data_IF_986725187350
#
_entry.id   IF_986725187350
#
_cell.length_a   1.000
_cell.length_b   1.000
_cell.length_c   1.000
_cell.angle_alpha   90.00
_cell.angle_beta   90.00
_cell.angle_gamma   90.00
#
_symmetry.space_group_name_H-M   'P 1'
#
loop_
_entity.id
_entity.type
_entity.pdbx_description
1 polymer ?
#
# COMPACT_ATOMS: atom_id res chain seq x y z
N UNK A 1 -19.19 -13.35 -5.46
CA UNK A 1 -18.19 -12.81 -4.69
C UNK A 1 -18.31 -11.85 -4.75
N UNK A 2 -17.96 -11.27 -3.12
CA UNK A 2 -18.60 -10.05 -2.10
C UNK A 2 -17.04 -9.48 -2.05
N UNK A 3 -16.97 -8.18 -2.36
CA UNK A 3 -15.44 -6.90 -2.39
C UNK A 3 -15.65 -5.79 -1.46
N UNK A 4 -15.12 -5.81 -0.36
CA UNK A 4 -15.24 -4.08 0.00
C UNK A 4 -14.12 -3.38 -0.14
N UNK A 5 -14.35 -1.90 -0.90
CA UNK A 5 -13.73 -1.49 -1.12
C UNK A 5 -13.50 -0.02 -0.46
N UNK A 6 -12.09 0.32 -0.18
CA UNK A 6 -11.94 1.79 0.42
C UNK A 6 -11.06 2.66 0.01
N UNK A 7 -10.36 3.82 1.13
CA UNK A 7 -9.05 4.54 0.95
C UNK A 7 -9.21 5.17 1.56
N UNK A 8 -8.35 5.28 2.62
CA UNK A 8 -7.89 6.35 3.78
C UNK A 8 -6.05 6.50 3.43
N UNK A 9 -5.64 7.57 2.90
CA UNK A 9 -5.00 8.09 2.75
C UNK A 9 -4.04 9.67 2.94
N UNK A 10 -3.09 9.69 3.75
CA UNK A 10 -2.61 10.78 3.75
C UNK A 10 -1.27 10.28 3.64
N UNK A 11 -0.19 10.99 3.38
CA UNK A 11 1.29 11.55 3.35
C UNK A 11 2.00 12.41 4.87
N UNK A 12 2.48 11.46 5.93
CA UNK A 12 2.32 12.78 7.06
C UNK A 12 4.52 13.34 7.22
N UNK A 13 4.15 14.68 7.30
CA UNK A 13 5.46 14.93 7.67
C UNK A 13 5.65 15.25 9.08
N UNK A 14 6.35 14.45 9.99
CA UNK A 14 6.54 14.23 11.10
C UNK A 14 7.29 15.72 11.81
N UNK A 15 7.50 16.20 11.04
CA UNK A 15 8.19 17.95 11.80
C UNK A 15 7.47 18.93 11.22
N UNK A 16 6.25 18.60 9.88
CA UNK A 16 5.48 19.86 10.36
C UNK A 16 4.37 20.26 11.48
N UNK A 17 4.60 21.46 12.41
CA UNK A 17 3.45 21.93 13.40
C UNK A 17 2.25 21.78 12.83
N UNK A 18 1.57 21.26 11.80
CA UNK A 18 0.61 21.76 11.55
C UNK A 18 -0.45 20.18 10.99
N UNK A 19 -1.10 19.95 12.19
CA UNK A 19 -1.72 18.53 12.06
C UNK A 19 -2.89 18.57 11.11
N UNK A 20 -3.25 17.87 10.40
CA UNK A 20 -3.97 17.01 9.09
C UNK A 20 -5.43 16.89 10.36
N UNK A 21 -6.39 17.68 9.62
CA UNK A 21 -7.79 17.28 10.30
C UNK A 21 -8.53 16.95 9.73
N UNK A 22 -10.24 16.48 9.84
CA UNK A 22 -11.01 16.02 9.15
C UNK A 22 -11.34 16.71 8.24
N UNK A 23 -11.40 18.22 7.66
CA UNK A 23 -11.62 18.96 7.06
C UNK A 23 -10.59 18.98 5.94
N UNK A 24 -9.16 18.87 6.21
CA UNK A 24 -8.10 18.61 5.37
C UNK A 24 -8.41 17.29 4.20
N UNK A 25 -9.59 16.65 4.56
CA UNK A 25 -9.54 15.17 3.93
C UNK A 25 -10.95 15.67 2.61
N UNK A 26 -10.53 15.41 1.24
CA UNK A 26 -11.63 14.83 0.71
C UNK A 26 -12.14 13.83 0.89
N UNK A 27 -13.39 13.66 0.96
CA UNK A 27 -14.02 12.56 1.62
C UNK A 27 -14.98 12.10 -0.01
N UNK A 28 -15.40 11.06 -0.18
CA UNK A 28 -16.44 10.45 -1.22
C UNK A 28 -16.75 8.63 -0.63
N UNK A 29 -18.60 9.16 -0.75
CA UNK A 29 -19.17 8.00 0.19
C UNK A 29 -20.30 7.39 -1.37
N UNK A 30 -20.77 6.26 -1.13
CA UNK A 30 -21.58 5.85 -1.39
C UNK A 30 -21.92 5.28 -2.98
N UNK A 31 -22.72 6.08 -3.88
CA UNK A 31 -22.67 5.86 -5.00
C UNK A 31 -21.50 6.31 -5.83
N UNK A 32 -20.84 7.44 -5.60
CA UNK A 32 -19.84 8.28 -5.89
C UNK A 32 -18.66 7.73 -6.34
N UNK A 33 -18.61 6.45 -5.34
CA UNK A 33 -17.68 5.61 -5.15
C UNK A 33 -17.36 4.33 -6.74
N UNK A 34 -18.90 3.99 -7.06
CA UNK A 34 -19.14 3.16 -7.65
C UNK A 34 -18.96 3.90 -9.55
N UNK A 35 -18.09 5.34 -9.28
CA UNK A 35 -18.14 5.60 -10.55
C UNK A 35 -16.15 5.23 -10.80
N UNK A 36 -15.36 5.11 -9.70
CA UNK A 36 -14.16 4.56 -9.85
C UNK A 36 -13.63 3.34 -10.95
N UNK A 37 -12.54 3.78 -11.87
CA UNK A 37 -12.28 2.16 -12.78
C UNK A 37 -12.30 0.90 -12.46
N UNK A 38 -11.62 0.68 -11.06
CA UNK A 38 -11.28 0.14 -10.04
C UNK A 38 -12.73 -1.11 -9.87
N UNK A 39 -13.87 -0.16 -9.22
CA UNK A 39 -15.38 -0.54 -9.36
C UNK A 39 -15.89 -1.39 -9.84
N UNK A 40 -15.46 -0.43 -11.66
CA UNK A 40 -16.15 -1.04 -12.65
C UNK A 40 -15.52 -2.24 -13.13
N UNK A 41 -14.03 -2.35 -13.16
CA UNK A 41 -13.28 -3.72 -13.28
C UNK A 41 -13.94 -4.57 -12.46
N UNK A 42 -13.92 -4.51 -11.06
CA UNK A 42 -14.57 -5.61 -9.72
C UNK A 42 -16.40 -5.87 -10.86
N UNK A 43 -17.14 -4.75 -10.80
CA UNK A 43 -18.79 -5.39 -11.12
C UNK A 43 -18.10 -5.99 -12.92
N UNK A 44 -17.37 -5.71 -13.83
CA UNK A 44 -17.17 -6.86 -14.79
C UNK A 44 -16.58 -7.93 -14.96
N UNK A 45 -16.25 -7.92 -13.97
CA UNK A 45 -15.45 -9.54 -13.07
C UNK A 45 -16.73 -10.42 -12.39
N UNK A 46 -17.85 -9.86 -12.27
CA UNK A 46 -19.01 -10.09 -11.34
C UNK A 46 -19.26 -10.44 -10.03
N UNK A 47 -18.26 -9.22 -9.38
CA UNK A 47 -18.16 -9.13 -8.40
C UNK A 47 -19.62 -7.89 -7.91
N UNK A 48 -19.83 -8.40 -6.41
CA UNK A 48 -20.87 -7.60 -6.26
C UNK A 48 -19.67 -6.36 -5.06
N UNK A 49 -20.06 -5.09 -5.79
CA UNK A 49 -18.84 -4.32 -4.85
C UNK A 49 -19.80 -3.70 -3.42
N UNK A 50 -18.44 -3.43 -2.51
CA UNK A 50 -19.35 -2.79 -1.38
C UNK A 50 -18.65 -1.72 -0.98
N UNK A 51 -19.40 -0.48 -1.59
CA UNK A 51 -18.30 0.58 -1.63
C UNK A 51 -18.27 1.43 0.33
N UNK A 52 -17.15 1.22 0.83
CA UNK A 52 -16.84 1.89 1.98
C UNK A 52 -17.19 3.33 1.58
N UNK A 53 -15.72 3.99 2.23
CA UNK A 53 -15.07 5.51 1.92
C UNK A 53 -14.20 5.72 1.26
N UNK A 54 -13.72 7.15 0.27
CA UNK A 54 -12.80 7.19 0.36
C UNK A 54 -12.48 8.33 0.97
N UNK A 55 -10.96 8.33 1.85
CA UNK A 55 -10.76 10.03 1.99
C UNK A 55 -9.47 10.21 2.01
N UNK A 56 -8.60 11.23 1.28
CA UNK A 56 -7.53 12.06 0.81
C UNK A 56 -7.43 13.28 1.43
N UNK A 57 -6.06 13.34 1.91
CA UNK A 57 -5.67 14.66 2.26
C UNK A 57 -4.30 14.45 1.62
N UNK A 58 -4.02 16.10 1.16
CA UNK A 58 -2.56 16.54 0.67
C UNK A 58 -1.57 16.11 1.86
N UNK A 59 -0.27 15.63 1.01
CA UNK A 59 0.86 15.85 2.32
C UNK A 59 0.80 16.73 3.37
N UNK A 60 0.99 16.73 4.28
CA UNK A 60 0.61 17.47 5.45
C UNK A 60 1.63 17.18 6.73
N UNK A 61 1.34 17.88 8.01
CA UNK A 61 1.93 17.00 9.22
C UNK A 61 0.59 15.66 9.47
N UNK A 62 1.06 15.59 11.16
CA UNK A 62 0.66 14.30 11.33
C UNK A 62 -1.01 14.08 11.63
N UNK A 63 -1.66 13.50 11.16
CA UNK A 63 -3.14 13.36 11.24
C UNK A 63 -3.86 13.44 13.04
N UNK A 64 -4.69 13.84 13.00
CA UNK A 64 -5.34 14.33 14.29
C UNK A 64 -5.84 12.44 14.31
N UNK A 65 -5.71 12.50 15.74
CA UNK A 65 -6.13 11.25 16.12
C UNK A 65 -7.75 10.77 16.56
N UNK A 66 -8.56 12.26 16.44
CA UNK A 66 -10.21 12.47 16.01
C UNK A 66 -10.25 12.10 14.74
N UNK A 67 -9.44 12.75 13.70
CA UNK A 67 -9.78 12.99 12.13
C UNK A 67 -9.79 10.94 11.75
N UNK A 68 -8.63 10.68 12.46
CA UNK A 68 -8.31 9.19 11.97
C UNK A 68 -9.68 7.98 12.55
N UNK A 69 -9.83 8.04 13.21
CA UNK A 69 -10.78 7.75 14.50
C UNK A 69 -12.03 7.39 13.65
N UNK A 70 -12.35 8.88 13.29
CA UNK A 70 -13.81 9.41 12.39
C UNK A 70 -14.01 8.76 11.01
N UNK A 71 -12.33 8.57 10.66
CA UNK A 71 -12.59 7.80 9.12
C UNK A 71 -12.53 6.18 8.96
N UNK A 72 -11.80 6.03 10.23
CA UNK A 72 -11.50 4.67 10.37
C UNK A 72 -12.70 3.63 10.79
N UNK A 73 -13.97 4.31 11.66
CA UNK A 73 -15.02 3.93 12.07
C UNK A 73 -15.63 3.91 11.24
N UNK A 74 -16.13 4.51 10.10
CA UNK A 74 -16.51 4.81 9.16
C UNK A 74 -16.23 3.60 7.80
N UNK A 75 -15.18 3.20 7.71
CA UNK A 75 -14.46 1.77 7.28
C UNK A 75 -14.66 0.68 7.90
N UNK A 76 -14.67 0.49 9.12
CA UNK A 76 -14.75 -0.29 10.02
C UNK A 76 -16.58 -0.39 9.65
N UNK A 77 -17.71 0.24 10.20
CA UNK A 77 -18.83 0.23 10.12
C UNK A 77 -19.27 -0.60 8.74
N UNK A 78 -18.74 0.29 7.71
CA UNK A 78 -19.46 -0.47 6.41
C UNK A 78 -18.96 -2.00 6.39
N UNK A 79 -17.93 -2.23 6.78
CA UNK A 79 -17.17 -3.88 6.82
C UNK A 79 -18.17 -4.53 7.69
N UNK A 80 -18.40 -4.14 8.92
CA UNK A 80 -19.74 -4.81 9.86
C UNK A 80 -20.64 -5.33 8.99
N UNK A 81 -21.24 -4.09 8.85
CA UNK A 81 -22.66 -3.78 7.87
C UNK A 81 -22.74 -5.11 6.68
N UNK A 82 -21.53 -5.20 6.46
CA UNK A 82 -21.69 -6.34 5.25
C UNK A 82 -21.23 -7.93 5.60
N UNK A 83 -22.42 -8.42 5.00
CA UNK A 83 -22.20 -10.08 5.71
C UNK A 83 -21.30 -10.88 5.04
N UNK A 84 -20.32 -11.77 5.35
CA UNK A 84 -19.66 -12.55 4.52
C UNK A 84 -18.72 -11.94 3.47
N UNK A 85 -17.97 -11.29 3.61
CA UNK A 85 -17.06 -10.79 2.46
C UNK A 85 -15.83 -12.02 2.06
N UNK A 86 -15.47 -12.01 0.49
CA UNK A 86 -14.48 -12.42 0.53
C UNK A 86 -13.67 -11.61 -0.07
N UNK A 87 -13.47 -10.44 -0.13
CA UNK A 87 -12.34 -9.67 -0.02
C UNK A 87 -12.57 -8.61 0.39
N UNK A 88 -11.41 -7.87 0.55
CA UNK A 88 -11.01 -6.27 0.45
C UNK A 88 -10.46 -5.78 -0.06
N UNK A 89 -10.46 -4.87 -0.74
CA UNK A 89 -9.62 -3.71 -1.72
C UNK A 89 -9.24 -2.16 -0.87
N UNK A 90 -8.09 -2.11 -0.14
CA UNK A 90 -7.77 -0.97 0.12
C UNK A 90 -6.84 -0.45 -0.61
N UNK A 91 -6.99 1.04 -1.06
CA UNK A 91 -5.94 2.33 -1.05
C UNK A 91 -5.61 3.06 -0.02
N UNK A 92 -4.29 2.87 0.49
CA UNK A 92 -3.75 3.41 1.28
C UNK A 92 -2.39 3.88 0.88
N UNK A 93 -2.05 4.62 1.84
CA UNK A 93 -0.72 5.85 1.23
C UNK A 93 0.68 5.32 1.68
N UNK A 94 0.94 4.29 2.83
CA UNK A 94 1.84 3.73 3.50
C UNK A 94 2.82 4.41 4.81
N UNK A 95 2.42 6.04 4.52
CA UNK A 95 3.40 6.85 5.08
C UNK A 95 1.95 7.77 6.19
N UNK A 96 1.13 7.01 6.10
CA UNK A 96 0.14 7.74 7.18
C UNK A 96 0.56 7.54 8.68
N UNK A 97 1.30 8.61 9.64
CA UNK A 97 1.53 8.97 10.67
C UNK A 97 0.25 9.43 11.55
N UNK A 98 -0.27 9.07 12.63
CA UNK A 98 -1.66 9.11 13.10
C UNK A 98 -1.40 9.74 15.23
N UNK A 99 -1.33 10.83 15.51
CA UNK A 99 -1.23 11.51 16.72
C UNK A 99 -1.63 10.40 17.87
N UNK A 100 -0.65 9.68 18.44
CA UNK A 100 -0.94 8.99 19.61
C UNK A 100 -1.08 7.36 19.14
N UNK A 101 -1.26 7.64 18.25
CA UNK A 101 -1.16 5.65 17.16
C UNK A 101 -0.20 5.49 16.14
N UNK A 102 -0.02 6.66 15.89
CA UNK A 102 1.79 6.15 14.92
C UNK A 102 0.93 5.24 13.67
N UNK A 103 1.81 4.28 13.17
CA UNK A 103 1.43 4.14 11.70
C UNK A 103 -0.21 3.50 11.62
N UNK A 104 -0.73 4.32 10.90
CA UNK A 104 -1.80 4.51 10.67
C UNK A 104 -2.42 3.48 9.52
N UNK A 105 -1.72 2.80 8.35
CA UNK A 105 -1.98 1.76 7.51
C UNK A 105 -1.71 0.22 8.38
N UNK A 106 -0.84 0.41 9.38
CA UNK A 106 -1.19 -1.48 9.83
C UNK A 106 -2.28 -0.81 11.06
N UNK A 107 -2.43 0.01 11.53
CA UNK A 107 -3.64 0.03 12.18
C UNK A 107 -4.73 -0.23 11.54
N UNK A 108 -5.12 0.57 10.77
CA UNK A 108 -6.84 0.49 9.95
C UNK A 108 -6.98 -1.15 9.47
N UNK A 109 -5.62 -1.70 8.98
CA UNK A 109 -5.76 -3.25 8.58
C UNK A 109 -5.48 -4.59 9.57
N UNK A 110 -4.85 -4.50 11.36
CA UNK A 110 -5.71 -4.93 12.28
C UNK A 110 -6.44 -4.60 12.73
N UNK A 111 -7.72 -3.35 12.49
CA UNK A 111 -8.75 -3.34 12.87
C UNK A 111 -10.02 -4.09 11.88
N UNK A 112 -9.55 -3.84 10.41
CA UNK A 112 -10.50 -4.63 9.38
C UNK A 112 -10.30 -6.10 9.59
N UNK A 113 -8.99 -6.86 10.02
CA UNK A 113 -8.86 -8.22 10.16
C UNK A 113 -9.56 -8.82 11.70
N UNK A 114 -9.52 -7.76 12.77
CA UNK A 114 -10.77 -8.00 13.72
C UNK A 114 -12.13 -8.22 13.61
N UNK A 115 -12.12 -7.32 12.67
CA UNK A 115 -13.46 -7.35 11.85
C UNK A 115 -14.37 -7.97 10.91
N UNK A 116 -13.10 -8.69 9.81
CA UNK A 116 -13.67 -9.72 8.96
C UNK A 116 -13.24 -11.67 9.08
N UNK A 117 -12.32 -10.84 10.10
CA UNK A 117 -11.20 -12.27 9.65
C UNK A 117 -9.98 -12.60 9.16
N UNK A 118 -9.79 -13.61 8.68
CA UNK A 118 -8.10 -14.32 7.81
C UNK A 118 -8.87 -15.10 6.98
N UNK A 119 -10.44 -15.14 6.66
CA UNK A 119 -11.15 -16.14 5.75
C UNK A 119 -10.70 -15.78 4.59
N UNK A 120 -11.52 -13.96 4.06
CA UNK A 120 -11.14 -12.85 3.16
C UNK A 120 -10.46 -12.61 2.86
N UNK A 121 -9.95 -11.92 1.70
CA UNK A 121 -8.49 -11.72 1.01
C UNK A 121 -7.96 -10.21 1.28
N UNK A 122 -7.12 -9.77 1.57
CA UNK A 122 -7.15 -8.74 1.91
C UNK A 122 -5.88 -7.65 1.00
N UNK A 123 -6.22 -6.98 0.26
CA UNK A 123 -5.08 -6.64 -1.05
C UNK A 123 -5.36 -4.83 -0.92
N UNK A 124 -3.78 -4.43 -0.87
CA UNK A 124 -3.75 -3.39 -0.76
C UNK A 124 -2.61 -3.00 -1.55
N UNK A 125 -2.68 -1.23 -2.20
CA UNK A 125 -2.53 -0.67 -3.23
C UNK A 125 -1.96 0.95 -2.26
N UNK A 126 -0.34 1.31 -2.32
CA UNK A 126 0.20 1.56 -1.67
C UNK A 126 0.98 2.81 -2.60
N UNK A 127 1.14 4.03 -2.20
CA UNK A 127 2.40 4.80 -2.51
C UNK A 127 4.43 3.92 -2.43
N UNK A 128 4.58 4.28 -3.37
CA UNK A 128 6.02 3.75 -3.15
C UNK A 128 6.89 4.25 -2.01
N UNK A 129 6.51 5.69 -1.55
CA UNK A 129 6.94 6.29 -0.41
C UNK A 129 6.56 5.81 1.18
N UNK A 130 6.01 5.20 1.55
CA UNK A 130 5.34 4.25 2.30
C UNK A 130 6.65 3.88 3.34
N UNK A 131 6.54 3.76 4.30
CA UNK A 131 7.56 3.75 5.51
C UNK A 131 6.92 2.54 6.63
N UNK A 132 6.87 1.34 5.59
CA UNK A 132 6.50 0.40 5.88
C UNK A 132 6.88 -0.05 7.30
N UNK A 133 5.61 -0.60 8.30
CA UNK A 133 5.95 -1.28 9.47
C UNK A 133 6.02 -3.27 8.80
N UNK A 134 7.33 -3.74 9.12
CA UNK A 134 7.04 -4.79 8.75
C UNK A 134 5.89 -6.08 8.95
N UNK A 135 4.97 -5.71 10.41
CA UNK A 135 3.94 -6.29 10.90
C UNK A 135 2.54 -6.13 10.01
N UNK A 136 2.44 -4.98 9.29
CA UNK A 136 1.38 -4.96 7.93
C UNK A 136 1.43 -6.16 7.30
N UNK A 137 2.24 -6.74 6.92
CA UNK A 137 2.13 -8.20 6.14
C UNK A 137 1.49 -9.28 7.38
N UNK A 138 1.09 -9.35 8.59
CA UNK A 138 0.65 -10.47 9.22
C UNK A 138 -1.12 -9.76 8.83
N UNK A 139 -1.27 -8.66 8.38
CA UNK A 139 -2.81 -8.46 7.99
C UNK A 139 -3.27 -8.10 6.36
N UNK A 140 -1.76 -7.95 5.37
CA UNK A 140 -2.36 -7.69 4.51
C UNK A 140 -1.68 -9.11 3.47
N UNK A 141 -3.04 -9.51 2.71
CA UNK A 141 -2.56 -10.99 2.09
C UNK A 141 -1.60 -10.45 0.96
N UNK A 142 -1.92 -9.64 0.10
CA UNK A 142 -1.27 -8.80 -0.91
C UNK A 142 -1.15 -7.60 -0.71
N UNK A 143 0.45 -6.71 -0.90
CA UNK A 143 0.95 -5.36 -1.04
C UNK A 143 1.30 -5.45 -2.40
N UNK A 144 0.76 -4.39 -3.10
CA UNK A 144 1.50 -4.00 -4.03
C UNK A 144 1.51 -1.97 -4.44
N UNK A 145 2.59 -1.23 -4.73
CA UNK A 145 3.00 -0.13 -4.37
C UNK A 145 2.87 0.29 -6.14
N UNK A 146 3.05 1.90 -6.39
CA UNK A 146 3.46 2.23 -7.24
C UNK A 146 5.13 1.91 -8.15
N UNK A 147 5.91 2.32 -9.08
CA UNK A 147 6.79 1.78 -9.98
C UNK A 147 7.19 3.03 -10.71
N UNK A 148 6.53 4.20 -10.54
CA UNK A 148 7.00 5.39 -11.29
C UNK A 148 6.97 6.46 -9.83
N UNK A 149 8.40 7.29 -9.94
CA UNK A 149 7.98 8.89 -9.05
C UNK A 149 9.14 9.86 -10.30
N UNK A 150 8.33 10.97 -10.72
CA UNK A 150 7.17 11.22 -10.16
C UNK A 150 5.79 10.21 -10.29
N UNK A 151 4.66 10.14 -9.73
CA UNK A 151 3.53 9.24 -9.51
C UNK A 151 2.54 9.65 -11.06
N UNK A 152 2.73 8.04 -12.21
CA UNK A 152 1.87 8.55 -13.53
C UNK A 152 1.09 6.98 -13.52
N UNK A 153 1.17 5.85 -12.69
CA UNK A 153 0.99 4.84 -12.19
C UNK A 153 -0.55 4.31 -11.32
N UNK A 154 -0.71 4.98 -10.89
CA UNK A 154 -1.49 5.61 -9.30
C UNK A 154 -3.03 4.80 -10.12
N UNK A 155 -3.69 4.37 -11.02
CA UNK A 155 -4.95 4.20 -11.20
C UNK A 155 -4.52 2.55 -12.01
N UNK A 156 -3.18 2.23 -12.41
CA UNK A 156 -2.24 0.56 -12.70
C UNK A 156 -2.13 -0.26 -11.91
N UNK A 157 -1.77 0.20 -10.67
CA UNK A 157 -1.14 -0.04 -9.13
C UNK A 157 -2.41 -0.66 -8.67
N UNK A 158 -3.90 0.27 -8.38
CA UNK A 158 -5.34 0.13 -7.98
C UNK A 158 -5.46 -1.01 -8.48
N UNK A 159 -5.74 -1.20 -10.33
CA UNK A 159 -5.80 -1.97 -10.50
C UNK A 159 -5.22 -3.52 -10.47
N UNK A 160 -4.27 -3.52 -10.24
CA UNK A 160 -3.37 -4.51 -10.10
C UNK A 160 -3.62 -4.94 -8.93
N UNK A 161 -3.98 -4.52 -8.00
CA UNK A 161 -3.99 -4.65 -6.37
C UNK A 161 -5.74 -5.21 -6.33
N UNK A 162 -6.58 -5.25 -7.30
CA UNK A 162 -7.98 -5.77 -7.67
C UNK A 162 -7.24 -6.88 -8.42
N UNK A 163 -7.22 -7.20 -9.42
CA UNK A 163 -7.03 -8.02 -9.92
C UNK A 163 -6.28 -8.84 -9.22
N UNK A 164 -5.51 -8.72 -7.94
CA UNK A 164 -4.42 -9.93 -7.54
C UNK A 164 -5.46 -10.24 -6.60
N UNK A 165 -6.04 -9.50 -6.07
CA UNK A 165 -7.29 -9.83 -4.94
C UNK A 165 -8.34 -10.62 -5.74
N UNK A 166 -9.01 -10.31 -7.28
CA UNK A 166 -9.50 -11.38 -7.91
C UNK A 166 -9.20 -12.61 -8.21
N UNK A 167 -7.84 -12.78 -8.44
CA UNK A 167 -7.16 -13.75 -9.26
C UNK A 167 -7.07 -14.72 -7.40
N UNK A 168 -6.62 -14.29 -6.63
CA UNK A 168 -6.29 -14.69 -5.21
C UNK A 168 -7.99 -15.86 -5.02
N UNK A 169 -9.07 -14.92 -5.04
CA UNK A 169 -10.37 -15.54 -4.46
C UNK A 169 -10.81 -16.24 -5.79
N UNK A 170 -10.96 -16.57 -7.13
CA UNK A 170 -11.34 -17.23 -8.21
C UNK A 170 -10.68 -18.27 -8.26
N UNK A 171 -8.85 -18.58 -7.69
CA UNK A 171 -8.34 -19.42 -8.05
C UNK A 171 -8.10 -20.63 -6.45
N UNK A 172 -8.40 -20.03 -5.25
CA UNK A 172 -8.20 -20.00 -3.89
C UNK A 172 -6.66 -19.89 -3.22
N UNK A 173 -6.04 -19.66 -4.20
CA UNK A 173 -4.34 -19.18 -4.45
C UNK A 173 -4.60 -18.01 -2.81
N UNK A 174 -3.89 -18.30 -1.83
CA UNK A 174 -3.34 -17.84 -0.33
C UNK A 174 -2.41 -16.71 -0.29
N UNK A 175 -2.41 -15.63 -1.16
CA UNK A 175 -0.80 -15.12 -0.96
C UNK A 175 -0.69 -15.26 0.36
N UNK A 176 1.16 -14.81 0.35
CA UNK A 176 1.77 -14.10 1.48
C UNK A 176 2.60 -12.99 1.16
N UNK A 177 2.86 -12.57 1.76
CA UNK A 177 3.56 -11.28 1.64
C UNK A 177 4.70 -11.22 2.44
N UNK A 178 6.04 -11.01 1.74
CA UNK A 178 7.31 -10.97 2.29
C UNK A 178 8.03 -9.58 2.54
N UNK A 179 8.41 -9.16 2.98
CA UNK A 179 9.24 -7.80 3.54
C UNK A 179 10.45 -7.80 4.35
N UNK A 180 11.45 -7.03 3.26
CA UNK A 180 12.79 -6.83 3.38
C UNK A 180 13.21 -5.26 3.76
N UNK A 181 14.22 -4.77 4.68
CA UNK A 181 14.07 -3.49 4.96
C UNK A 181 15.64 -3.59 4.71
N UNK A 182 15.99 -2.43 3.46
CA UNK A 182 17.52 -2.51 3.47
C UNK A 182 18.42 -1.55 4.16
N UNK A 183 17.20 -0.65 4.71
CA UNK A 183 18.06 -0.02 5.67
C UNK A 183 18.55 1.33 5.89
N UNK A 184 18.19 1.82 4.01
CA UNK A 184 18.08 2.78 3.67
C UNK A 184 17.22 3.90 3.44
N UNK A 185 17.23 4.91 4.19
CA UNK A 185 16.79 6.26 4.30
C UNK A 185 16.95 7.20 3.14
N UNK A 186 16.26 7.69 2.06
CA UNK A 186 16.42 8.96 1.27
C UNK A 186 15.44 9.38 1.18
N UNK A 187 15.42 11.17 0.82
CA UNK A 187 14.42 11.82 0.67
C UNK A 187 13.67 11.61 -0.93
N UNK A 188 12.44 11.13 -1.37
CA UNK A 188 11.99 10.88 -2.27
C UNK A 188 12.31 11.96 -3.76
N UNK A 189 13.22 12.78 -3.39
CA UNK A 189 13.47 13.48 -3.97
C UNK A 189 14.55 13.05 -5.07
N UNK A 190 15.69 12.51 -4.54
CA UNK A 190 16.44 11.26 -5.00
C UNK A 190 16.47 10.14 -5.18
N UNK A 191 15.09 9.93 -5.65
CA UNK A 191 14.71 8.83 -6.47
C UNK A 191 13.79 9.12 -7.61
N UNK A 192 13.67 9.35 -8.64
CA UNK A 192 13.20 9.33 -9.85
C UNK A 192 13.65 7.77 -10.67
N UNK A 193 12.48 7.36 -10.60
CA UNK A 193 12.31 5.66 -10.77
C UNK A 193 12.95 5.45 -12.30
N UNK A 194 12.80 6.76 -12.99
CA UNK A 194 13.54 6.58 -14.56
C UNK A 194 14.84 6.89 -14.94
N UNK A 195 15.17 7.09 -13.52
CA UNK A 195 17.11 7.28 -13.90
C UNK A 195 17.89 6.31 -13.04
N UNK A 196 19.03 6.35 -13.72
CA UNK A 196 20.02 5.34 -12.40
C UNK A 196 19.98 6.03 -11.35
N UNK A 197 20.35 5.29 -10.00
CA UNK A 197 20.07 3.97 -10.11
C UNK A 197 19.14 3.22 -9.77
N UNK A 198 18.32 4.04 -10.04
CA UNK A 198 16.04 3.69 -9.63
C UNK A 198 16.26 3.07 -10.72
N UNK A 199 15.87 3.18 -11.97
CA UNK A 199 15.59 2.87 -13.26
C UNK A 199 16.04 1.03 -13.30
N UNK A 200 17.48 0.74 -12.50
CA UNK A 200 17.48 -0.46 -13.09
C UNK A 200 17.19 -1.68 -12.11
N UNK A 201 16.60 -0.77 -10.69
CA UNK A 201 16.03 -1.60 -9.88
C UNK A 201 14.64 -2.03 -10.17
N UNK A 202 14.05 -0.86 -10.65
CA UNK A 202 11.96 -0.98 -10.75
C UNK A 202 12.33 -1.82 -12.04
N UNK A 203 13.09 -1.85 -13.03
CA UNK A 203 12.81 -2.60 -13.79
C UNK A 203 13.19 -4.11 -13.50
N UNK A 204 13.81 -4.25 -12.73
CA UNK A 204 13.87 -5.80 -12.21
C UNK A 204 12.91 -6.51 -11.52
N UNK A 205 12.17 -5.38 -11.33
CA UNK A 205 10.59 -6.02 -10.91
C UNK A 205 9.87 -6.41 -11.33
N UNK A 206 9.65 -6.38 -12.47
CA UNK A 206 8.94 -7.42 -14.02
C UNK A 206 9.71 -8.55 -14.01
N UNK A 207 11.27 -8.48 -14.17
CA UNK A 207 11.53 -10.16 -13.95
C UNK A 207 10.96 -10.81 -12.61
N UNK A 208 11.00 -10.56 -11.42
CA UNK A 208 10.66 -11.15 -10.55
C UNK A 208 9.31 -11.44 -10.49
N UNK A 209 8.33 -10.47 -11.35
CA UNK A 209 7.19 -11.07 -10.98
C UNK A 209 7.04 -12.42 -12.16
N UNK A 210 8.00 -12.55 -13.04
CA UNK A 210 7.26 -13.73 -13.81
C UNK A 210 8.52 -14.55 -13.23
N UNK A 211 8.92 -14.78 -12.46
CA UNK A 211 9.38 -16.14 -11.54
C UNK A 211 7.87 -16.85 -11.20
N UNK A 212 7.88 -18.28 -11.46
CA UNK A 212 6.80 -18.99 -10.94
C UNK A 212 6.62 -19.04 -9.34
N UNK A 213 5.45 -18.69 -9.38
CA UNK A 213 5.25 -18.53 -7.73
C UNK A 213 5.15 -17.38 -6.98
N UNK A 214 5.54 -16.64 -7.69
CA UNK A 214 5.44 -14.94 -7.34
C UNK A 214 5.07 -14.12 -8.39
N UNK A 215 3.57 -13.48 -7.44
CA UNK A 215 2.59 -12.70 -8.39
C UNK A 215 2.78 -11.27 -8.02
N UNK A 216 3.77 -10.65 -7.15
CA UNK A 216 3.83 -9.08 -7.29
C UNK A 216 5.34 -8.88 -6.46
N UNK A 217 5.80 -8.28 -7.03
CA UNK A 217 7.00 -7.31 -6.18
C UNK A 217 6.88 -5.68 -6.11
N UNK A 218 7.36 -4.81 -5.47
CA UNK A 218 7.36 -3.77 -5.16
C UNK A 218 8.72 -3.12 -4.44
N UNK A 219 8.98 -1.64 -4.94
CA UNK A 219 10.27 -1.66 -3.74
C UNK A 219 9.36 -0.02 -3.37
N UNK A 220 9.60 0.28 -2.59
CA UNK A 220 8.83 1.24 -1.86
C UNK A 220 10.30 2.21 -1.14
N UNK A 221 10.56 3.40 -1.35
CA UNK A 221 11.73 3.84 -1.06
C UNK A 221 11.63 5.02 0.55
N UNK A 222 10.31 4.61 1.09
CA UNK A 222 10.40 5.38 2.39
C UNK A 222 10.13 7.08 2.02
N UNK A 223 9.62 7.37 3.56
CA UNK A 223 9.24 9.30 3.22
C UNK A 223 10.12 9.16 4.32
N UNK A 224 11.33 10.26 4.19
CA UNK A 224 12.45 10.82 5.07
C UNK A 224 11.83 11.66 5.58
N UNK A 225 10.60 12.93 5.65
CA UNK A 225 10.25 13.76 6.36
C UNK A 225 9.11 13.11 7.17
N UNK A 226 9.82 11.62 7.96
CA UNK A 226 8.90 11.06 8.87
C UNK A 226 9.83 10.49 10.10
N UNK A 227 9.69 11.04 11.03
CA UNK A 227 10.79 10.13 12.07
C UNK A 227 9.62 9.54 12.75
N UNK A 228 9.85 7.91 12.16
CA UNK A 228 8.89 6.98 12.56
C UNK A 228 9.75 5.94 12.85
N UNK A 229 10.13 4.78 13.78
CA UNK A 229 10.51 3.40 13.95
C UNK A 229 10.85 2.59 12.60
N UNK A 230 10.15 3.29 11.84
CA UNK A 230 10.11 2.54 10.37
C UNK A 230 10.17 2.80 9.08
N UNK A 231 10.97 4.31 9.18
CA UNK A 231 11.54 4.96 8.25
C UNK A 231 12.84 4.78 7.65
N UNK A 232 11.99 3.87 6.54
CA UNK A 232 13.27 3.18 5.81
C UNK A 232 12.40 2.97 4.11
N UNK A 233 13.42 2.94 3.05
CA UNK A 233 13.26 1.68 1.80
C UNK A 233 12.46 0.47 2.43
N UNK A 234 11.82 -0.39 1.28
CA UNK A 234 11.46 -1.81 1.77
C UNK A 234 11.28 -2.45 0.34
N UNK A 235 11.92 -3.57 0.13
CA UNK A 235 11.27 -4.56 -0.63
C UNK A 235 10.20 -5.07 -0.18
N UNK A 236 9.50 -5.60 -1.08
CA UNK A 236 8.31 -5.95 -0.92
C UNK A 236 8.02 -7.28 -2.40
N UNK A 237 7.95 -8.56 -1.92
CA UNK A 237 7.73 -9.62 -2.53
C UNK A 237 6.19 -10.19 -2.64
N UNK A 238 5.31 -10.57 -2.69
CA UNK A 238 4.00 -11.13 -2.63
C UNK A 238 4.31 -12.66 -3.73
N UNK A 239 3.72 -13.72 -2.57
CA UNK A 239 3.72 -15.00 -3.20
C UNK A 239 2.63 -16.07 -3.44
N UNK A 240 2.50 -17.28 -3.45
CA UNK A 240 1.20 -17.53 -4.09
C UNK A 240 1.19 -18.73 -2.83
N UNK A 241 1.91 -18.39 -1.24
CA UNK A 241 1.73 -19.00 -0.18
C UNK A 241 2.49 -20.26 -0.37
N UNK A 242 3.25 -20.80 -1.73
CA UNK A 242 3.91 -22.15 -1.80
C UNK A 242 5.13 -22.03 -1.83
N UNK A 243 6.10 -20.86 -2.43
CA UNK A 243 7.14 -20.17 -2.73
C UNK A 243 7.58 -18.67 -1.77
N UNK A 244 6.88 -19.10 -0.73
CA UNK A 244 7.71 -18.15 0.38
C UNK A 244 9.31 -18.21 0.63
N UNK A 245 9.86 -19.59 0.49
CA UNK A 245 11.23 -18.84 0.75
C UNK A 245 12.08 -18.63 -0.70
N UNK A 246 11.16 -18.72 -1.88
CA UNK A 246 11.61 -18.16 -2.94
C UNK A 246 11.39 -16.70 -3.32
N UNK A 247 10.44 -16.28 -2.50
CA UNK A 247 9.65 -14.96 -2.24
C UNK A 247 11.19 -14.11 -1.53
N UNK A 248 11.04 -14.33 -0.31
CA UNK A 248 12.14 -14.31 0.73
C UNK A 248 13.86 -14.37 -0.43
N UNK A 249 13.95 -15.00 -0.80
CA UNK A 249 15.27 -15.11 -1.80
C UNK A 249 15.25 -13.56 -2.37
N UNK A 250 14.10 -13.66 -3.30
CA UNK A 250 13.75 -12.43 -4.05
C UNK A 250 13.85 -10.97 -3.63
N UNK A 251 12.77 -11.03 -2.52
CA UNK A 251 12.66 -10.24 -1.73
C UNK A 251 14.15 -9.60 -1.19
N UNK A 252 14.95 -10.23 -0.78
CA UNK A 252 16.26 -9.97 -0.18
C UNK A 252 17.25 -9.51 -0.85
N UNK A 253 17.36 -9.99 -2.46
CA UNK A 253 18.26 -10.04 -3.56
C UNK A 253 17.50 -7.91 -4.09
N UNK A 254 16.54 -8.27 -3.72
CA UNK A 254 16.06 -6.58 -4.39
C UNK A 254 16.63 -5.28 -3.24
N UNK A 255 16.66 -5.77 -2.03
CA UNK A 255 17.04 -4.91 -0.85
C UNK A 255 18.13 -4.98 -1.35
N UNK A 256 19.23 -5.71 -1.25
CA UNK A 256 20.51 -5.20 -1.23
C UNK A 256 20.74 -5.30 -2.45
N UNK A 257 20.35 -5.25 -3.79
CA UNK A 257 20.53 -4.55 -4.88
C UNK A 257 19.92 -3.04 -4.67
N UNK A 258 19.56 -2.41 -3.82
CA UNK A 258 19.21 -1.31 -3.20
C UNK A 258 20.13 -0.74 -2.73
N UNK A 259 20.59 -1.59 -1.62
CA UNK A 259 21.59 -1.33 -0.70
C UNK A 259 23.08 -0.98 -1.39
N UNK A 260 22.96 -1.53 -2.05
CA UNK A 260 24.28 -1.80 -2.86
C UNK A 260 24.55 -0.26 -3.72
N UNK A 261 23.33 0.35 -4.47
CA UNK A 261 23.41 1.37 -4.97
C UNK A 261 22.74 2.64 -3.99
N UNK A 262 23.18 2.67 -2.41
CA UNK A 262 22.33 3.89 -1.80
C UNK A 262 23.25 5.20 -2.37
N UNK A 263 24.81 4.95 -2.69
CA UNK A 263 25.33 6.09 -2.31
C UNK A 263 25.63 6.45 -3.81
N UNK A 264 24.69 5.64 -4.70
CA UNK A 264 24.81 6.38 -6.75
C UNK A 264 23.66 7.43 -6.81
N UNK A 265 22.60 7.14 -5.57
CA UNK A 265 21.47 8.35 -5.66
C UNK A 265 22.07 9.82 -5.78
N UNK A 266 21.38 10.90 -6.22
CA UNK A 266 21.71 11.85 -6.52
C UNK A 266 20.40 13.24 -6.45
N UNK A 267 20.69 13.51 -6.47
CA UNK A 267 19.41 14.81 -6.77
C UNK A 267 19.62 15.69 -8.25
N UNK A 268 18.65 15.40 -8.70
CA UNK A 268 18.45 16.14 -9.74
C UNK A 268 18.01 17.59 -9.74
N UNK A 269 18.44 18.20 -9.65
CA UNK A 269 18.90 20.33 -10.13
C UNK A 269 19.19 20.04 -10.75
N UNK A 270 19.14 21.29 -11.54
CA UNK A 270 19.69 21.63 -12.88
C UNK A 270 20.89 22.97 -12.00
N UNK A 271 21.80 22.56 -12.70
CA UNK A 271 22.81 23.56 -12.08
C UNK A 271 23.24 24.83 -12.94
#
# INVERSE_FOLDING_TARGET
MRVALGSIGHESNTFSPLPTNIRDFKIVRGSELLKDDVVRFLISEGVEVIPTIYAWALPSGVVSKKAFLSLEDELIKALEDSDSLDGVCLFLHGAMEVEGIGDGETHILKRVRETIGFKAIISVALDLHGNLNPQIADYADVLTAYRTAPHVDVSETRLKAAKLLIRSIKTGIKPTTIIVKPLVLLPGEYVITSIEPAASIYRSLEEIDQKPGLMDSSMLVGMAWADTPYASASAVVVSDGKTEDEAYRATSELAEAYWNRRRDFKLEVES
#
